data_IF_853493081754
#
_entry.id   IF_853493081754
#
_cell.length_a   1.000
_cell.length_b   1.000
_cell.length_c   1.000
_cell.angle_alpha   90.00
_cell.angle_beta   90.00
_cell.angle_gamma   90.00
#
_symmetry.space_group_name_H-M   'P 1'
#
loop_
_entity.id
_entity.type
_entity.pdbx_description
1 polymer ?
#
# COMPACT_ATOMS: atom_id res chain seq x y z
N UNK A 1 -12.05 9.78 4.87
CA UNK A 1 -11.07 8.67 4.26
C UNK A 1 -11.35 7.15 4.15
N UNK A 2 -12.01 6.05 2.79
CA UNK A 2 -12.35 4.71 3.20
C UNK A 2 -10.94 4.00 3.87
N UNK A 3 -11.26 3.01 4.80
CA UNK A 3 -10.26 2.26 5.34
C UNK A 3 -9.08 1.69 3.99
N UNK A 4 -9.66 1.37 3.07
CA UNK A 4 -8.88 0.94 2.13
C UNK A 4 -7.40 2.23 1.95
N UNK A 5 -8.33 3.52 1.77
CA UNK A 5 -7.97 4.61 1.05
C UNK A 5 -6.38 4.98 2.34
N UNK A 6 -6.81 4.64 3.64
CA UNK A 6 -5.74 5.01 4.48
C UNK A 6 -4.79 3.48 4.31
N UNK A 7 -5.28 2.08 4.11
CA UNK A 7 -4.07 1.33 3.69
C UNK A 7 -2.89 1.61 3.06
N UNK A 8 -3.29 2.28 1.54
CA UNK A 8 -2.84 2.75 0.48
C UNK A 8 -1.83 3.67 0.61
N UNK A 9 -2.26 4.60 1.48
CA UNK A 9 -1.00 5.86 1.94
C UNK A 9 0.33 5.26 2.27
N UNK A 10 -0.13 3.97 3.31
CA UNK A 10 1.36 3.17 3.85
C UNK A 10 1.98 2.27 3.54
N UNK A 11 1.14 1.93 2.62
CA UNK A 11 1.60 0.72 1.13
C UNK A 11 2.47 1.20 0.77
N UNK A 12 3.44 0.10 0.69
CA UNK A 12 5.10 0.05 -0.53
C UNK A 12 4.37 -0.71 -1.73
N UNK A 13 3.57 -1.92 -1.40
CA UNK A 13 3.56 -2.53 -2.86
C UNK A 13 1.74 -2.91 -2.74
N UNK A 14 1.47 -3.01 -3.93
CA UNK A 14 -0.15 -3.13 -4.40
C UNK A 14 0.16 -4.30 -4.93
N UNK A 15 -1.02 -5.42 -5.09
CA UNK A 15 -1.05 -6.68 -5.64
C UNK A 15 -2.69 -6.42 -5.91
N UNK A 16 -3.01 -6.75 -7.53
CA UNK A 16 -4.11 -6.62 -7.95
C UNK A 16 -4.49 -7.84 -8.60
N UNK A 17 -5.49 -8.89 -8.53
CA UNK A 17 -5.85 -10.02 -8.40
C UNK A 17 -4.73 -11.17 -8.84
N UNK A 18 -3.89 -11.05 -7.90
CA UNK A 18 -2.65 -11.73 -7.35
C UNK A 18 -1.52 -11.34 -8.78
N UNK A 19 -1.32 -9.92 -9.34
CA UNK A 19 -0.55 -9.25 -10.34
C UNK A 19 0.33 -8.16 -9.40
N UNK A 20 1.54 -8.34 -9.39
CA UNK A 20 2.19 -7.03 -8.51
C UNK A 20 1.88 -5.54 -9.78
N UNK A 21 1.46 -4.24 -8.70
CA UNK A 21 1.45 -3.20 -9.47
C UNK A 21 2.82 -2.99 -9.30
N UNK A 22 3.15 -2.28 -10.40
CA UNK A 22 4.65 -1.61 -10.36
C UNK A 22 4.32 -0.07 -10.20
N UNK A 23 3.45 0.69 -10.39
CA UNK A 23 2.82 1.66 -10.23
C UNK A 23 1.60 2.05 -9.65
N UNK A 24 1.36 2.36 -8.50
CA UNK A 24 -0.43 2.99 -8.47
C UNK A 24 -0.05 4.31 -7.75
N UNK A 25 -1.51 4.59 -7.94
CA UNK A 25 -1.70 6.11 -7.03
C UNK A 25 -3.26 6.31 -6.90
N UNK A 26 -3.46 7.03 -5.60
CA UNK A 26 -4.29 7.19 -4.92
C UNK A 26 -5.25 8.82 -4.47
N UNK A 27 -6.09 9.26 -5.39
CA UNK A 27 -5.97 10.37 -4.84
C UNK A 27 -7.63 10.81 -4.80
N UNK A 28 -8.02 12.05 -4.54
CA UNK A 28 -9.51 12.38 -4.82
C UNK A 28 -10.35 12.02 -5.85
N UNK A 29 -9.25 11.88 -7.22
CA UNK A 29 -10.38 11.31 -7.96
C UNK A 29 -10.45 9.75 -8.25
N UNK A 30 -9.92 9.08 -7.34
CA UNK A 30 -10.04 7.08 -7.22
C UNK A 30 -8.73 6.68 -7.35
N UNK A 31 -8.08 5.35 -7.74
CA UNK A 31 -7.43 5.03 -7.74
C UNK A 31 -7.08 4.20 -8.96
N UNK A 32 -5.73 4.73 -9.53
CA UNK A 32 -5.23 4.29 -10.50
C UNK A 32 -4.40 3.26 -10.08
N UNK A 33 -4.00 1.83 -10.99
CA UNK A 33 -3.10 0.84 -10.55
C UNK A 33 -2.27 0.50 -12.03
N UNK A 34 -1.36 0.34 -12.31
CA UNK A 34 -0.66 0.00 -13.36
C UNK A 34 0.55 -1.17 -12.74
N UNK A 35 0.06 -2.49 -13.23
CA UNK A 35 0.93 -3.51 -13.58
C UNK A 35 1.65 -3.84 -14.87
N UNK A 36 2.79 -4.98 -14.62
CA UNK A 36 3.01 -5.96 -16.17
C UNK A 36 2.89 -6.96 -16.33
N UNK A 37 1.82 -7.33 -17.04
CA UNK A 37 1.18 -9.04 -17.32
C UNK A 37 2.25 -9.47 -18.55
N UNK A 38 3.64 -9.82 -17.80
CA UNK A 38 4.36 -10.34 -18.97
C UNK A 38 4.95 -9.11 -19.23
N UNK A 39 4.59 -8.45 -20.50
CA UNK A 39 5.00 -7.91 -21.46
C UNK A 39 4.56 -6.94 -21.67
N UNK A 40 3.21 -6.94 -21.11
CA UNK A 40 1.72 -6.19 -21.75
C UNK A 40 1.65 -5.25 -20.17
N UNK A 41 1.78 -4.28 -20.25
CA UNK A 41 0.81 -2.93 -19.24
C UNK A 41 -0.71 -3.04 -19.44
N UNK A 42 -0.72 -3.89 -18.13
CA UNK A 42 -2.50 -3.09 -17.79
C UNK A 42 -2.80 -2.65 -16.41
N UNK A 43 -3.56 -1.32 -16.84
CA UNK A 43 -4.06 -0.17 -15.82
C UNK A 43 -5.30 -0.80 -15.35
N UNK A 44 -5.41 -0.45 -13.98
CA UNK A 44 -6.80 -0.64 -13.63
C UNK A 44 -7.56 0.87 -13.13
N UNK A 45 -8.85 1.43 -12.83
CA UNK A 45 -8.99 2.44 -12.55
C UNK A 45 -10.20 2.20 -11.72
N UNK A 46 -10.45 2.80 -10.57
CA UNK A 46 -11.60 2.72 -9.51
C UNK A 46 -11.59 4.20 -9.38
N UNK A 47 -13.55 4.22 -9.58
CA UNK A 47 -13.52 5.51 -8.69
C UNK A 47 -13.33 5.61 -7.08
N UNK A 48 -13.65 6.79 -6.29
CA UNK A 48 -13.40 7.34 -4.82
C UNK A 48 -14.78 6.47 -4.44
N UNK A 49 -15.80 6.23 -4.76
CA UNK A 49 -17.25 5.09 -4.65
C UNK A 49 -16.92 4.06 -4.51
N UNK A 50 -16.36 3.34 -5.59
CA UNK A 50 -15.68 1.73 -5.17
C UNK A 50 -15.13 1.34 -4.20
N UNK A 51 -14.06 2.62 -4.29
CA UNK A 51 -12.78 2.81 -2.85
C UNK A 51 -13.47 2.36 -1.54
N UNK A 52 -14.48 3.35 -1.57
CA UNK A 52 -15.11 3.17 -0.89
C UNK A 52 -16.43 2.31 -0.37
N UNK A 53 -17.00 1.64 -1.33
CA UNK A 53 -17.37 0.27 -1.34
C UNK A 53 -16.69 -0.75 -1.44
N UNK A 54 -15.33 -0.92 -0.96
CA UNK A 54 -14.64 -1.60 -0.73
C UNK A 54 -14.79 -2.85 0.32
N UNK A 55 -14.88 -3.90 0.46
CA UNK A 55 -14.93 -5.28 1.31
C UNK A 55 -13.99 -5.46 1.80
N UNK A 56 -13.34 -5.80 2.89
CA UNK A 56 -12.36 -6.08 3.15
C UNK A 56 -11.93 -5.48 4.80
N UNK A 57 -10.54 -5.89 5.44
CA UNK A 57 -9.99 -5.36 6.05
C UNK A 57 -7.75 -5.89 6.30
N UNK A 58 -7.59 -4.81 6.68
CA UNK A 58 -5.98 -5.05 7.30
C UNK A 58 -5.32 -5.33 5.81
N UNK A 59 -4.64 -6.06 5.39
CA UNK A 59 -4.24 -5.75 3.99
C UNK A 59 -4.81 -6.54 2.55
N UNK A 60 -6.24 -6.82 3.00
CA UNK A 60 -6.48 -7.97 2.12
C UNK A 60 -8.04 -6.68 2.12
N UNK A 61 -8.51 -6.22 0.49
CA UNK A 61 -9.47 -5.76 0.25
C UNK A 61 -10.17 -6.42 -1.20
N UNK A 62 -11.63 -6.21 -1.51
CA UNK A 62 -12.03 -6.63 -2.75
C UNK A 62 -12.88 -5.70 -2.89
N UNK A 63 -12.79 -4.93 -4.39
CA UNK A 63 -13.19 -3.98 -5.50
C UNK A 63 -15.08 -4.79 -6.43
N UNK A 64 -15.39 -4.21 -6.16
CA UNK A 64 -16.36 -4.86 -7.38
C UNK A 64 -16.28 -3.42 -8.75
N UNK A 65 -16.43 -3.65 -9.63
CA UNK A 65 -16.11 -3.30 -10.84
C UNK A 65 -17.14 -3.55 -11.94
N UNK A 66 -17.04 -2.73 -13.13
CA UNK A 66 -18.16 -3.11 -14.31
C UNK A 66 -17.73 -4.96 -14.61
N UNK A 67 -16.69 -5.03 -14.60
CA UNK A 67 -15.93 -6.05 -15.09
C UNK A 67 -15.84 -7.41 -13.92
N UNK A 68 -16.49 -7.07 -12.81
CA UNK A 68 -16.20 -8.21 -11.46
C UNK A 68 -15.34 -7.62 -10.60
N UNK A 69 -15.51 -8.84 -9.48
CA UNK A 69 -14.78 -8.43 -8.30
C UNK A 69 -13.35 -8.66 -8.28
N UNK A 70 -12.46 -7.75 -8.28
CA UNK A 70 -11.14 -7.48 -8.28
C UNK A 70 -10.72 -7.74 -6.32
N UNK A 71 -9.74 -8.38 -6.34
CA UNK A 71 -8.71 -8.33 -4.83
C UNK A 71 -7.83 -7.36 -4.86
N UNK A 72 -7.24 -6.82 -4.11
CA UNK A 72 -6.67 -6.29 -3.93
C UNK A 72 -5.73 -6.43 -2.47
N UNK A 73 -4.40 -6.53 -2.38
CA UNK A 73 -3.66 -6.99 -1.50
C UNK A 73 -2.64 -5.79 -1.44
N UNK A 74 -2.25 -5.02 -0.21
CA UNK A 74 -1.59 -3.72 0.59
C UNK A 74 -0.74 -4.52 0.99
N UNK A 75 0.54 -4.48 0.79
CA UNK A 75 1.71 -5.17 1.09
C UNK A 75 2.61 -4.01 1.67
N UNK A 76 2.50 -3.65 3.24
CA UNK A 76 3.77 -3.31 4.08
C UNK A 76 5.30 -3.64 3.49
N UNK A 77 6.01 -3.42 2.78
CA UNK A 77 7.54 -3.69 3.02
C UNK A 77 7.47 -3.09 4.37
N UNK A 78 8.00 -4.23 5.43
CA UNK A 78 8.06 -3.60 6.91
C UNK A 78 9.60 -2.81 6.23
N UNK A 79 9.58 -1.23 6.53
CA UNK A 79 10.20 -0.51 7.02
C UNK A 79 10.55 -1.15 8.45
N UNK A 80 11.79 -2.35 8.64
CA UNK A 80 12.34 -1.93 9.92
C UNK A 80 12.12 -0.78 11.47
N UNK A 81 11.28 -1.12 12.19
CA UNK A 81 11.58 0.12 12.79
C UNK A 81 12.59 0.58 13.29
N UNK A 82 12.95 1.77 13.02
CA UNK A 82 14.24 2.75 13.15
C UNK A 82 14.69 2.48 14.52
N UNK A 83 15.45 1.60 14.88
CA UNK A 83 15.82 1.21 16.02
C UNK A 83 16.78 2.58 16.72
N UNK A 84 16.04 3.29 17.09
CA UNK A 84 16.30 4.43 17.77
C UNK A 84 17.94 4.33 18.13
N UNK A 85 18.69 4.96 17.93
CA UNK A 85 20.50 4.48 18.19
C UNK A 85 21.17 4.87 19.23
N UNK A 86 20.03 4.67 20.88
CA UNK A 86 20.45 5.15 21.94
C UNK A 86 22.04 5.13 22.10
N UNK A 87 22.84 5.97 21.06
CA UNK A 87 24.17 5.59 21.42
C UNK A 87 24.45 6.58 22.58
N UNK A 88 24.38 6.11 24.10
CA UNK A 88 24.52 6.55 25.56
C UNK A 88 26.07 7.03 25.44
N UNK A 89 26.22 8.57 25.20
CA UNK A 89 27.67 9.09 25.57
C UNK A 89 28.04 8.51 26.80
N UNK A 90 29.10 7.64 26.03
CA UNK A 90 30.16 6.90 27.30
C UNK A 90 31.43 8.17 27.23
N UNK A 91 31.31 9.19 27.85
CA UNK A 91 32.71 10.06 28.17
C UNK A 91 32.43 10.21 29.78
N UNK A 92 32.39 9.44 30.74
CA UNK A 92 32.79 9.75 32.04
C UNK A 92 34.55 9.48 31.76
N UNK A 93 35.05 10.42 32.22
CA UNK A 93 36.65 10.54 32.41
C UNK A 93 36.78 10.49 33.82
N UNK A 94 37.39 9.71 34.39
CA UNK A 94 36.87 9.06 36.23
C UNK A 94 38.28 9.87 36.31
N UNK A 95 38.28 10.88 37.15
CA UNK A 95 38.96 11.85 37.88
C UNK A 95 40.42 10.45 38.23
N UNK A 96 41.46 10.32 37.90
CA UNK A 96 42.65 10.73 39.30
C UNK A 96 44.25 10.76 38.77
#
# INVERSE_FOLDING_TARGET
MSPLATALQSCDMLLIDGLHAFDFTCDETGLTIECMDGRQLRRWSFTPEQIAAAVGADDQWQLADAQGEHRLVCMSAFRAPDEDDDEADLDQPAER
#
